data_IF_412541453310
#
_entry.id   IF_412541453310
#
_cell.length_a   1.000
_cell.length_b   1.000
_cell.length_c   1.000
_cell.angle_alpha   90.00
_cell.angle_beta   90.00
_cell.angle_gamma   90.00
#
_symmetry.space_group_name_H-M   'P 1'
#
loop_
_entity.id
_entity.type
_entity.pdbx_description
1 polymer ?
#
# COMPACT_ATOMS: atom_id res chain seq x y z
N UNK A 1 -6.57 -11.32 15.60
CA UNK A 1 -6.14 -12.41 17.31
C UNK A 1 -5.21 -13.90 16.68
N UNK A 2 -5.01 -14.02 18.51
CA UNK A 2 -3.76 -15.05 18.08
C UNK A 2 -4.60 -16.44 17.49
N UNK A 3 -5.82 -16.56 17.38
CA UNK A 3 -6.71 -17.48 17.10
C UNK A 3 -7.53 -17.59 15.96
N UNK A 4 -7.03 -17.01 14.91
CA UNK A 4 -7.60 -16.69 13.63
C UNK A 4 -6.20 -16.94 12.27
N UNK A 5 -7.15 -18.10 11.71
CA UNK A 5 -6.49 -18.51 10.01
C UNK A 5 -6.94 -17.93 9.27
N UNK A 6 -6.11 -17.06 8.21
CA UNK A 6 -6.53 -16.24 7.04
C UNK A 6 -5.94 -16.80 5.98
N UNK A 7 -7.33 -17.53 4.61
CA UNK A 7 -6.61 -17.96 3.97
C UNK A 7 -7.00 -17.61 2.42
N UNK A 8 -6.59 -17.97 1.44
CA UNK A 8 -7.44 -17.50 0.12
C UNK A 8 -8.18 -19.21 -0.18
N UNK A 9 -9.39 -18.86 -0.96
CA UNK A 9 -10.22 -20.31 -1.02
C UNK A 9 -11.04 -19.98 -1.52
N UNK A 10 -12.09 -20.75 -2.27
CA UNK A 10 -13.68 -20.48 -2.98
C UNK A 10 -14.21 -22.17 -2.93
N UNK A 11 -15.41 -22.48 -3.03
CA UNK A 11 -15.91 -23.22 -3.56
C UNK A 11 -15.85 -23.91 -4.88
N UNK A 12 -16.35 -24.96 -5.31
CA UNK A 12 -15.91 -25.73 -6.71
C UNK A 12 -16.79 -25.18 -7.55
N UNK A 13 -17.56 -23.74 -7.65
CA UNK A 13 -17.86 -22.56 -8.85
C UNK A 13 -17.48 -21.36 -7.91
N UNK A 14 -17.21 -21.41 -7.22
CA UNK A 14 -17.18 -19.59 -6.84
C UNK A 14 -15.36 -19.00 -6.55
N UNK A 15 -15.43 -18.15 -6.86
CA UNK A 15 -14.62 -16.81 -7.22
C UNK A 15 -13.61 -17.24 -5.84
N UNK A 16 -12.56 -16.95 -5.70
CA UNK A 16 -10.94 -17.22 -4.53
C UNK A 16 -11.54 -15.66 -4.00
N UNK A 17 -11.63 -15.83 -2.97
CA UNK A 17 -11.72 -15.14 -1.87
C UNK A 17 -10.74 -14.94 -0.52
N UNK A 18 -10.67 -14.22 0.21
CA UNK A 18 -10.08 -14.28 1.75
C UNK A 18 -10.88 -14.39 2.69
N UNK A 19 -10.82 -15.56 3.32
CA UNK A 19 -11.64 -16.09 4.35
C UNK A 19 -10.80 -16.00 5.74
N UNK A 20 -11.32 -15.71 6.83
CA UNK A 20 -11.05 -15.80 8.43
C UNK A 20 -12.01 -17.34 8.61
N UNK A 21 -11.52 -18.12 9.35
CA UNK A 21 -11.34 -19.27 10.04
C UNK A 21 -11.29 -18.96 11.60
N UNK A 22 -12.70 -18.99 12.43
CA UNK A 22 -12.18 -18.49 13.92
C UNK A 22 -13.12 -20.25 14.19
N UNK A 23 -12.14 -21.26 15.67
CA UNK A 23 -13.06 -22.52 15.41
C UNK A 23 -14.07 -22.92 14.50
N UNK A 24 -14.85 -23.53 14.33
CA UNK A 24 -15.60 -23.62 13.05
C UNK A 24 -16.04 -22.97 12.44
N UNK A 25 -16.15 -21.95 12.29
CA UNK A 25 -16.94 -21.02 11.27
C UNK A 25 -15.91 -20.10 10.46
N UNK A 26 -16.20 -19.67 9.16
CA UNK A 26 -15.87 -19.49 7.97
C UNK A 26 -16.12 -17.83 8.02
N UNK A 27 -15.70 -16.40 7.80
CA UNK A 27 -16.19 -15.59 7.84
C UNK A 27 -15.38 -14.77 6.49
N UNK A 28 -15.94 -14.27 5.30
CA UNK A 28 -15.31 -13.59 4.78
C UNK A 28 -14.87 -12.62 4.88
N UNK A 29 -13.53 -11.97 4.42
CA UNK A 29 -12.98 -11.17 5.04
C UNK A 29 -12.65 -9.90 3.89
N UNK A 30 -12.18 -10.20 2.48
CA UNK A 30 -12.07 -9.71 1.77
C UNK A 30 -13.10 -8.53 1.40
N UNK A 31 -12.99 -7.81 0.64
CA UNK A 31 -13.75 -6.57 -0.29
C UNK A 31 -14.33 -6.77 -1.76
N UNK A 32 -14.83 -6.31 -2.12
CA UNK A 32 -15.68 -6.86 -3.60
C UNK A 32 -13.57 -6.44 -4.33
N UNK A 33 -13.34 -5.25 -4.07
CA UNK A 33 -11.86 -4.55 -4.88
C UNK A 33 -10.52 -5.58 -4.68
N UNK A 34 -10.50 -6.81 -3.43
CA UNK A 34 -9.47 -7.54 -3.44
C UNK A 34 -10.39 -8.92 -3.93
N UNK A 35 -11.89 -9.00 -4.48
CA UNK A 35 -11.76 -10.29 -4.91
C UNK A 35 -11.70 -10.02 -6.19
N UNK A 36 -12.47 -9.23 -6.87
CA UNK A 36 -11.88 -8.60 -8.34
C UNK A 36 -9.97 -8.64 -8.49
N UNK A 37 -9.34 -8.75 -7.68
CA UNK A 37 -7.56 -8.99 -7.90
C UNK A 37 -7.75 -10.54 -7.94
N UNK A 38 -8.33 -10.96 -6.92
CA UNK A 38 -8.33 -13.09 -7.09
C UNK A 38 -8.77 -13.23 -8.12
N UNK A 39 -9.61 -12.82 -8.72
CA UNK A 39 -10.57 -13.26 -9.85
C UNK A 39 -9.34 -13.42 -10.90
N UNK A 40 -8.51 -12.52 -11.23
CA UNK A 40 -7.81 -12.58 -12.75
C UNK A 40 -6.71 -13.20 -12.61
N UNK A 41 -6.74 -13.86 -11.47
CA UNK A 41 -5.41 -15.26 -11.35
C UNK A 41 -5.88 -16.74 -12.26
N UNK A 42 -4.86 -17.14 -12.52
CA UNK A 42 -5.26 -18.54 -12.94
C UNK A 42 -5.18 -19.49 -11.50
N UNK A 43 -5.49 -20.93 -11.54
CA UNK A 43 -5.29 -21.68 -10.81
C UNK A 43 -3.92 -22.30 -9.96
N UNK A 44 -2.93 -21.99 -11.15
CA UNK A 44 -1.62 -22.23 -10.83
C UNK A 44 -0.71 -20.73 -9.81
N UNK A 45 -1.77 -19.31 -10.31
CA UNK A 45 -0.97 -18.40 -9.76
C UNK A 45 -1.67 -18.56 -8.29
N UNK A 46 -3.00 -18.69 -7.97
CA UNK A 46 -3.55 -19.25 -7.02
C UNK A 46 -2.64 -20.17 -5.73
N UNK A 47 -2.53 -21.06 -6.56
CA UNK A 47 -2.07 -22.14 -5.71
C UNK A 47 -0.60 -21.29 -5.15
N UNK A 48 0.01 -20.48 -5.89
CA UNK A 48 1.59 -20.07 -5.25
C UNK A 48 1.25 -18.88 -4.54
N UNK A 49 -0.28 -18.53 -4.00
CA UNK A 49 -0.15 -17.39 -3.18
C UNK A 49 0.70 -17.56 -2.18
N UNK A 50 1.37 -16.84 -1.39
CA UNK A 50 2.29 -16.91 -0.18
C UNK A 50 1.69 -16.12 1.14
N UNK A 51 1.47 -16.83 1.72
CA UNK A 51 0.83 -16.00 2.97
C UNK A 51 2.02 -15.74 4.15
N UNK A 52 1.91 -14.75 4.72
CA UNK A 52 2.88 -14.35 6.06
C UNK A 52 1.96 -13.40 7.02
N UNK A 53 2.37 -13.26 7.63
CA UNK A 53 2.00 -11.91 9.00
C UNK A 53 3.62 -11.76 10.02
N UNK A 54 3.27 -10.46 10.70
CA UNK A 54 3.87 -9.70 12.20
C UNK A 54 2.87 -8.75 12.26
N UNK A 55 3.32 -8.99 13.69
CA UNK A 55 2.73 -7.69 14.53
C UNK A 55 4.09 -6.69 14.88
N UNK A 56 3.48 -5.40 14.56
CA UNK A 56 4.30 -3.79 14.94
C UNK A 56 3.26 -2.84 15.18
N UNK A 57 4.44 -2.02 16.40
CA UNK A 57 2.98 -0.67 16.43
C UNK A 57 1.35 -0.61 17.55
N UNK A 58 1.62 -1.96 17.54
CA UNK A 58 0.22 -2.23 18.11
C UNK A 58 -0.76 -3.06 17.00
N UNK A 59 -0.40 -3.06 15.65
CA UNK A 59 -1.15 -3.62 14.50
C UNK A 59 -0.48 -5.03 14.52
N UNK A 60 -1.51 -5.65 13.72
CA UNK A 60 -1.07 -6.98 13.30
C UNK A 60 -1.22 -7.37 11.77
N UNK A 61 -0.35 -7.18 11.07
CA UNK A 61 -0.97 -7.59 9.67
C UNK A 61 -0.64 -8.87 9.38
N UNK A 62 -1.64 -9.07 8.41
CA UNK A 62 -1.72 -10.62 7.59
C UNK A 62 -1.20 -10.31 5.76
N UNK A 63 -0.15 -10.20 5.20
CA UNK A 63 0.08 -10.68 4.09
C UNK A 63 -0.52 -11.81 2.90
N UNK A 64 -0.65 -11.85 2.21
CA UNK A 64 -1.21 -12.45 0.73
C UNK A 64 0.29 -12.38 -0.47
N UNK A 65 1.07 -12.95 -0.66
CA UNK A 65 2.14 -12.27 -2.12
C UNK A 65 1.97 -13.13 -2.95
N UNK A 66 0.98 -11.85 -4.16
CA UNK A 66 0.97 -12.42 -5.52
C UNK A 66 1.86 -11.77 -6.18
N UNK A 67 1.41 -12.72 -7.80
CA UNK A 67 2.72 -12.25 -9.09
C UNK A 67 3.02 -10.97 -9.27
N UNK A 68 2.20 -9.89 -8.57
CA UNK A 68 2.58 -8.60 -9.45
C UNK A 68 2.53 -7.37 -8.14
N UNK A 69 1.38 -8.26 -6.90
CA UNK A 69 1.66 -7.42 -6.20
C UNK A 69 1.29 -8.31 -4.45
N UNK A 70 0.92 -7.18 -3.92
CA UNK A 70 1.01 -7.95 -1.99
C UNK A 70 -0.33 -7.44 -1.29
N UNK A 71 -1.55 -8.25 -1.39
CA UNK A 71 -2.73 -7.79 -0.54
C UNK A 71 -1.94 -7.89 0.97
N UNK A 72 -2.62 -6.96 1.83
CA UNK A 72 -1.95 -6.66 3.25
C UNK A 72 -3.28 -6.97 3.84
N UNK A 73 -3.63 -7.24 4.85
CA UNK A 73 -4.92 -7.19 5.85
C UNK A 73 -4.79 -6.66 7.19
N UNK A 74 -4.55 -5.72 7.72
CA UNK A 74 -4.48 -5.27 8.86
C UNK A 74 -5.48 -5.65 9.96
N UNK A 75 -5.28 -6.41 10.89
CA UNK A 75 -6.36 -7.12 11.58
C UNK A 75 -6.93 -6.40 12.81
N UNK A 76 -6.02 -5.13 13.18
CA UNK A 76 -6.66 -4.06 14.21
C UNK A 76 -7.67 -3.18 13.78
N UNK A 77 -7.38 -2.76 12.56
CA UNK A 77 -7.70 -1.76 11.86
C UNK A 77 -9.23 -2.41 11.24
N UNK A 78 -8.77 -3.89 10.43
CA UNK A 78 -9.94 -4.07 9.39
C UNK A 78 -9.71 -3.51 8.32
N UNK A 79 -8.60 -3.21 7.71
CA UNK A 79 -8.24 -2.47 6.33
C UNK A 79 -7.04 -3.23 5.39
N UNK A 80 -7.69 -3.13 4.41
CA UNK A 80 -6.81 -3.82 3.70
C UNK A 80 -5.84 -2.76 3.06
N UNK A 81 -4.80 -2.91 2.48
CA UNK A 81 -3.52 -2.13 1.41
C UNK A 81 -2.95 -2.96 0.56
N UNK A 82 -2.22 -2.33 -0.32
CA UNK A 82 -1.31 -2.87 -1.11
C UNK A 82 0.09 -2.87 -0.56
N UNK A 83 0.95 -3.30 -0.69
CA UNK A 83 2.31 -3.25 -0.58
C UNK A 83 3.05 -3.83 -2.11
N UNK A 84 3.84 -2.71 -2.36
CA UNK A 84 4.56 -3.22 -3.39
C UNK A 84 6.30 -2.78 -3.08
N UNK A 85 7.10 -3.21 -3.95
CA UNK A 85 8.64 -2.51 -3.63
C UNK A 85 9.04 -2.10 -5.28
N UNK A 86 9.71 -0.97 -4.57
CA UNK A 86 10.66 -0.72 -6.15
C UNK A 86 12.18 -0.53 -5.96
N UNK A 87 12.08 -1.18 -7.46
CA UNK A 87 13.68 -1.83 -7.87
C UNK A 87 14.83 -0.97 -8.88
N UNK A 88 15.95 -0.84 -8.23
CA UNK A 88 16.61 -0.04 -9.72
C UNK A 88 17.45 -0.78 -10.25
N UNK A 89 16.99 -1.16 -11.55
CA UNK A 89 17.97 -2.41 -12.45
C UNK A 89 18.98 -1.49 -12.70
N UNK A 90 19.55 -2.39 -13.51
CA UNK A 90 21.36 -2.38 -13.66
C UNK A 90 21.18 -0.93 -14.65
N UNK A 91 20.35 -0.51 -15.75
CA UNK A 91 20.18 0.31 -16.76
C UNK A 91 20.12 1.59 -15.72
N UNK A 92 19.50 1.66 -14.66
CA UNK A 92 19.37 2.99 -14.00
C UNK A 92 17.58 3.38 -13.96
N UNK A 93 16.68 2.29 -14.63
CA UNK A 93 15.24 2.45 -14.54
C UNK A 93 14.74 1.67 -13.22
N UNK A 94 14.00 2.69 -12.73
CA UNK A 94 12.73 2.31 -11.51
C UNK A 94 11.77 1.38 -11.89
N UNK A 95 11.84 -0.11 -11.84
CA UNK A 95 10.54 -0.83 -11.47
C UNK A 95 9.90 -0.89 -10.31
N UNK A 96 8.77 -1.14 -10.45
CA UNK A 96 7.52 -1.15 -9.16
C UNK A 96 7.48 -3.03 -9.39
N UNK A 97 7.30 -3.79 -8.16
CA UNK A 97 7.43 -5.68 -8.00
C UNK A 97 6.40 -4.94 -7.26
N UNK A 98 6.20 -6.83 -7.07
CA UNK A 98 5.39 -7.64 -5.96
C UNK A 98 6.22 -6.72 -4.54
N UNK A 99 5.53 -6.99 -3.13
CA UNK A 99 6.28 -7.03 -1.84
C UNK A 99 7.48 -8.28 -2.06
N UNK A 100 9.01 -7.96 -2.07
CA UNK A 100 9.92 -8.22 -2.05
C UNK A 100 10.29 -9.05 -0.81
N UNK A 101 9.62 -8.36 0.29
CA UNK A 101 9.75 -9.08 2.02
C UNK A 101 8.67 -10.53 1.96
N UNK A 102 9.07 -11.26 2.44
CA UNK A 102 8.28 -13.07 2.59
C UNK A 102 8.37 -13.17 3.77
N UNK A 103 9.68 -13.53 4.28
CA UNK A 103 9.69 -13.47 5.89
C UNK A 103 10.19 -12.84 6.95
N UNK A 104 9.14 -12.93 8.42
CA UNK A 104 9.04 -12.20 9.15
C UNK A 104 9.53 -12.84 10.11
N UNK A 105 10.64 -12.57 11.38
CA UNK A 105 10.66 -13.15 12.66
C UNK A 105 11.15 -12.14 13.55
N UNK A 106 10.74 -12.25 14.85
CA UNK A 106 10.73 -11.07 16.20
C UNK A 106 11.93 -12.14 16.84
N UNK A 107 12.94 -11.16 16.82
CA UNK A 107 14.16 -11.80 17.54
C UNK A 107 14.64 -10.77 18.15
N UNK A 108 15.30 -10.59 19.48
CA UNK A 108 16.44 -9.37 19.82
C UNK A 108 15.56 -8.16 20.28
N UNK A 109 14.09 -7.97 20.24
CA UNK A 109 13.24 -6.76 20.38
C UNK A 109 12.47 -5.81 19.15
N UNK A 110 13.49 -7.08 17.71
CA UNK A 110 13.69 -6.39 16.31
C UNK A 110 13.15 -7.22 15.47
N UNK A 111 12.39 -6.61 14.47
CA UNK A 111 11.45 -7.44 13.38
C UNK A 111 12.70 -7.73 12.06
N UNK A 112 12.95 -8.96 12.29
CA UNK A 112 14.01 -9.33 11.35
C UNK A 112 12.85 -9.30 9.77
N UNK A 113 13.01 -9.09 8.73
CA UNK A 113 12.91 -9.76 7.52
C UNK A 113 13.89 -10.29 6.27
N UNK A 114 13.17 -11.10 5.52
CA UNK A 114 13.93 -11.72 4.61
C UNK A 114 13.64 -11.42 3.01
N UNK A 115 14.60 -11.24 2.06
CA UNK A 115 14.37 -10.41 1.10
C UNK A 115 14.56 -11.98 0.65
N UNK A 116 13.27 -11.67 -0.81
CA UNK A 116 12.98 -12.62 -1.57
C UNK A 116 13.46 -13.16 -2.82
N UNK A 117 14.32 -11.53 -3.30
CA UNK A 117 15.24 -11.39 -4.25
C UNK A 117 16.19 -12.05 -4.55
N UNK A 118 17.23 -11.83 -3.07
CA UNK A 118 18.92 -12.20 -3.09
C UNK A 118 19.19 -12.40 -1.77
N UNK A 119 18.29 -13.18 -0.68
CA UNK A 119 18.78 -13.41 0.48
C UNK A 119 19.12 -12.46 1.45
N UNK A 120 19.06 -11.01 1.06
CA UNK A 120 19.40 -10.18 2.45
C UNK A 120 18.70 -10.26 3.56
N UNK A 121 19.04 -10.30 4.63
CA UNK A 121 18.36 -10.15 5.97
C UNK A 121 18.26 -8.64 6.38
N UNK A 122 17.25 -7.86 6.52
CA UNK A 122 17.08 -6.70 7.12
C UNK A 122 16.31 -6.78 8.69
N UNK A 123 16.02 -5.09 9.09
CA UNK A 123 15.40 -5.21 10.26
C UNK A 123 14.52 -4.12 9.44
N UNK A 124 13.20 -4.45 9.93
CA UNK A 124 11.77 -3.57 9.97
C UNK A 124 11.94 -2.14 10.66
N UNK A 125 12.14 -1.57 10.41
CA UNK A 125 12.04 -0.11 11.47
C UNK A 125 10.78 0.68 11.12
N UNK A 126 10.59 1.47 11.50
CA UNK A 126 9.81 2.01 11.70
C UNK A 126 9.56 4.26 11.32
N UNK A 127 11.05 3.92 11.57
CA UNK A 127 11.81 5.37 11.00
C UNK A 127 12.48 5.21 10.07
N UNK A 128 12.54 4.04 9.61
CA UNK A 128 13.25 3.87 8.05
C UNK A 128 12.24 4.13 6.70
N UNK A 129 12.87 4.75 5.95
CA UNK A 129 11.71 5.24 4.76
C UNK A 129 12.18 4.78 3.42
N UNK A 130 13.50 3.85 3.45
CA UNK A 130 13.98 3.13 2.76
C UNK A 130 13.78 1.18 2.50
N UNK A 131 13.54 0.62 1.63
CA UNK A 131 13.69 -0.53 1.94
C UNK A 131 15.01 -0.87 0.56
N UNK A 132 15.63 -1.62 1.22
CA UNK A 132 17.15 -2.24 0.69
C UNK A 132 17.79 -1.16 -0.59
N UNK A 133 18.37 0.10 -0.24
CA UNK A 133 18.32 1.39 -0.20
C UNK A 133 17.23 2.01 -1.40
N UNK A 134 16.24 1.02 -2.39
CA UNK A 134 15.01 2.10 -2.68
C UNK A 134 14.31 3.12 -1.43
N UNK A 135 13.89 3.80 -2.29
CA UNK A 135 12.50 5.00 -1.38
C UNK A 135 11.38 3.88 -1.30
N UNK A 136 11.28 4.16 -0.20
CA UNK A 136 9.72 3.95 -0.25
C UNK A 136 8.51 4.91 -0.62
N UNK A 137 7.85 4.63 -1.51
CA UNK A 137 6.52 5.45 -1.75
C UNK A 137 5.54 4.82 -1.25
N UNK A 138 4.49 5.98 -0.50
CA UNK A 138 3.37 6.05 -0.24
C UNK A 138 2.33 6.77 -0.77
N UNK A 139 1.30 6.11 -1.96
CA UNK A 139 0.10 6.40 -2.07
C UNK A 139 -0.74 6.23 -1.44
N UNK A 140 -2.07 7.21 -1.69
CA UNK A 140 -2.94 7.15 -1.22
C UNK A 140 -4.51 8.03 -2.45
N UNK A 141 -5.11 6.97 -2.94
CA UNK A 141 -6.48 7.22 -3.94
C UNK A 141 -7.92 7.47 -3.49
N UNK A 142 -8.35 8.85 -3.12
CA UNK A 142 -9.26 8.73 -2.91
C UNK A 142 -10.32 8.31 -3.78
N UNK A 143 -11.77 7.78 -3.24
CA UNK A 143 -12.81 7.78 -4.39
C UNK A 143 -13.41 8.77 -4.85
N UNK A 144 -13.38 8.20 -6.39
CA UNK A 144 -14.03 9.24 -7.61
C UNK A 144 -15.26 10.68 -6.87
N UNK A 145 -14.52 11.96 -7.20
CA UNK A 145 -16.15 12.98 -6.57
C UNK A 145 -16.68 13.18 -7.81
N UNK A 146 -17.91 13.05 -7.67
CA UNK A 146 -19.27 12.75 -8.76
C UNK A 146 -20.22 13.97 -8.12
N UNK A 147 -20.57 15.00 -9.08
CA UNK A 147 -21.29 16.07 -8.76
C UNK A 147 -22.78 15.29 -9.64
N UNK A 148 -23.59 14.60 -9.24
CA UNK A 148 -24.90 14.69 -10.28
C UNK A 148 -24.61 14.04 -12.06
N UNK A 149 -23.29 13.42 -12.29
CA UNK A 149 -22.88 13.81 -13.45
C UNK A 149 -22.76 15.32 -14.25
N UNK A 150 -23.09 15.90 -13.21
CA UNK A 150 -22.65 17.50 -13.84
C UNK A 150 -21.01 17.75 -13.69
N UNK A 151 -20.94 18.69 -14.52
CA UNK A 151 -19.17 18.64 -14.89
C UNK A 151 -18.96 20.24 -13.38
N UNK A 152 -17.66 19.38 -12.55
CA UNK A 152 -17.64 20.59 -11.89
C UNK A 152 -16.48 20.83 -11.66
N UNK A 153 -15.27 21.70 -11.62
CA UNK A 153 -14.55 22.71 -11.07
C UNK A 153 -14.04 22.13 -10.12
N UNK A 154 -12.41 22.07 -9.85
CA UNK A 154 -11.97 21.76 -8.02
C UNK A 154 -10.94 22.98 -8.47
N UNK A 155 -11.26 24.26 -7.83
CA UNK A 155 -10.82 25.14 -7.32
C UNK A 155 -9.28 25.22 -7.04
N UNK A 156 -9.35 24.60 -5.69
CA UNK A 156 -8.20 24.29 -4.75
C UNK A 156 -8.30 22.74 -3.69
N UNK A 157 -7.34 22.19 -3.71
CA UNK A 157 -7.27 21.07 -3.04
C UNK A 157 -6.64 20.95 -1.88
N UNK A 158 -6.61 21.32 -0.51
CA UNK A 158 -6.02 21.25 0.33
C UNK A 158 -5.70 19.87 0.78
N UNK A 159 -4.48 19.07 1.71
CA UNK A 159 -4.63 18.41 2.04
C UNK A 159 -3.65 18.70 3.85
N UNK A 160 -4.73 18.44 4.47
CA UNK A 160 -3.64 18.99 6.25
C UNK A 160 -3.01 17.55 6.51
N UNK A 161 -1.68 18.06 6.82
CA UNK A 161 -0.90 17.00 7.26
C UNK A 161 -0.10 17.42 8.49
N UNK A 162 0.68 16.87 9.25
CA UNK A 162 1.87 16.92 10.38
C UNK A 162 2.96 18.00 9.39
N UNK A 163 3.34 18.74 9.29
CA UNK A 163 4.14 19.69 8.91
C UNK A 163 5.31 20.28 9.44
N UNK A 164 6.58 20.25 8.96
CA UNK A 164 7.64 20.21 9.38
C UNK A 164 8.40 19.18 9.82
N UNK A 165 8.26 18.62 9.69
CA UNK A 165 8.73 16.74 10.23
C UNK A 165 9.75 16.31 9.18
N UNK A 166 10.62 17.57 8.90
CA UNK A 166 11.81 17.01 7.82
C UNK A 166 12.88 16.98 8.63
N UNK A 167 13.99 15.56 8.19
CA UNK A 167 15.17 15.34 8.68
C UNK A 167 16.34 15.51 7.88
N UNK A 168 17.25 15.10 8.41
CA UNK A 168 18.71 15.29 7.70
C UNK A 168 18.59 14.03 6.67
N UNK A 169 18.00 13.05 6.31
CA UNK A 169 18.03 12.42 5.04
C UNK A 169 16.94 13.31 3.99
N UNK A 170 15.79 13.72 4.77
CA UNK A 170 15.06 14.56 3.68
C UNK A 170 14.79 15.89 4.61
N UNK A 171 15.58 16.73 4.43
CA UNK A 171 15.37 18.18 5.06
C UNK A 171 13.96 18.90 4.60
N UNK A 172 13.40 18.47 3.31
CA UNK A 172 12.43 19.50 3.20
C UNK A 172 11.74 18.19 2.13
N UNK A 173 10.69 17.40 3.08
CA UNK A 173 9.56 16.71 2.86
C UNK A 173 8.78 17.21 1.68
N UNK A 174 8.04 16.35 0.70
CA UNK A 174 7.05 16.55 -0.70
C UNK A 174 6.18 15.58 -0.42
N UNK A 175 4.76 16.56 -0.50
CA UNK A 175 3.67 15.66 -0.95
C UNK A 175 3.28 15.74 -2.54
N UNK A 176 3.05 15.16 -3.68
CA UNK A 176 2.29 14.81 -5.02
C UNK A 176 1.33 14.52 -5.27
N UNK A 177 0.69 15.29 -6.13
CA UNK A 177 -0.13 15.29 -6.46
C UNK A 177 -0.92 15.09 -8.08
N UNK A 178 -1.66 13.91 -8.28
CA UNK A 178 -1.87 13.94 -9.16
C UNK A 178 -3.33 13.66 -9.67
N UNK A 179 -3.94 13.34 -10.46
CA UNK A 179 -5.72 13.87 -10.62
C UNK A 179 -6.16 12.48 -12.09
N UNK A 180 -6.54 11.70 -11.84
CA UNK A 180 -7.30 10.89 -13.10
C UNK A 180 -8.83 11.63 -12.87
N UNK A 181 -8.89 11.59 -14.34
CA UNK A 181 -10.65 12.06 -14.86
C UNK A 181 -11.37 10.66 -15.51
N UNK A 182 -11.03 9.54 -15.82
CA UNK A 182 -10.96 8.73 -16.47
C UNK A 182 -11.08 7.72 -15.40
N UNK A 183 -11.99 7.59 -14.09
CA UNK A 183 -12.09 6.45 -13.27
C UNK A 183 -10.57 5.98 -12.52
N UNK A 184 -9.43 6.40 -12.72
CA UNK A 184 -8.02 5.57 -12.69
C UNK A 184 -7.29 5.06 -13.85
N UNK A 185 -7.86 5.42 -14.96
CA UNK A 185 -6.93 4.51 -15.67
C UNK A 185 -5.61 5.20 -16.47
N UNK A 186 -5.92 6.73 -16.52
CA UNK A 186 -4.88 7.64 -17.26
C UNK A 186 -4.55 8.62 -15.29
N UNK A 187 -3.16 9.12 -15.35
CA UNK A 187 -3.23 10.05 -14.36
C UNK A 187 -2.35 11.07 -14.78
N UNK A 188 -2.57 12.36 -14.33
CA UNK A 188 -1.88 13.96 -14.85
C UNK A 188 -0.56 13.69 -13.92
N UNK A 189 0.19 14.61 -14.59
CA UNK A 189 2.00 14.49 -14.32
C UNK A 189 2.01 15.02 -12.69
N UNK A 190 2.83 14.12 -11.96
CA UNK A 190 3.10 14.92 -10.71
C UNK A 190 2.96 16.39 -10.19
N UNK A 191 2.53 16.54 -9.03
CA UNK A 191 2.63 17.92 -8.74
C UNK A 191 3.12 18.14 -7.20
N UNK A 192 4.73 18.43 -7.35
CA UNK A 192 4.88 18.15 -5.71
C UNK A 192 4.70 19.71 -4.75
N UNK A 193 4.67 19.58 -3.79
CA UNK A 193 4.65 20.98 -2.65
C UNK A 193 5.37 20.16 -1.52
N UNK A 194 6.02 20.92 -1.21
CA UNK A 194 6.26 21.27 0.51
C UNK A 194 5.54 20.95 1.28
N UNK A 195 5.83 20.05 2.28
CA UNK A 195 4.89 19.65 3.60
C UNK A 195 5.63 21.03 4.65
N UNK A 196 7.00 21.36 4.33
CA UNK A 196 7.44 21.92 5.23
C UNK A 196 9.01 21.34 5.90
N UNK A 197 10.44 22.15 5.75
CA UNK A 197 11.31 21.45 6.43
C UNK A 197 11.27 21.36 7.48
N UNK A 198 12.46 21.33 8.47
CA UNK A 198 12.17 21.23 10.26
C UNK A 198 11.68 22.04 10.68
N UNK A 199 10.78 22.70 11.26
CA UNK A 199 10.77 23.53 12.18
C UNK A 199 9.46 24.55 11.57
N UNK A 200 9.14 24.30 10.58
CA UNK A 200 8.43 25.20 9.57
C UNK A 200 6.42 24.74 9.84
N UNK A 201 5.99 24.57 10.94
CA UNK A 201 4.99 23.72 10.94
C UNK A 201 3.65 24.76 10.92
N UNK A 202 3.97 25.73 9.91
CA UNK A 202 2.75 26.73 9.03
C UNK A 202 2.58 26.22 7.73
N UNK A 203 3.34 25.23 7.22
CA UNK A 203 2.39 24.95 5.86
C UNK A 203 1.97 23.98 5.34
N UNK A 204 1.13 24.50 4.62
CA UNK A 204 0.29 23.90 3.59
C UNK A 204 -0.05 23.35 2.63
N UNK A 205 -0.21 22.27 2.60
CA UNK A 205 -0.36 21.59 1.00
C UNK A 205 -1.30 21.97 0.41
N UNK A 206 -1.29 22.94 -0.78
CA UNK A 206 -2.26 23.14 -1.11
C UNK A 206 -2.22 23.11 -2.82
N UNK A 207 -3.32 22.63 -3.92
CA UNK A 207 -3.18 22.54 -4.96
C UNK A 207 -4.23 23.48 -5.47
N UNK A 208 -3.75 24.65 -6.59
CA UNK A 208 -4.70 25.56 -6.89
C UNK A 208 -5.37 24.90 -8.93
N UNK A 209 -6.34 25.23 -9.44
CA UNK A 209 -6.38 25.08 -10.54
C UNK A 209 -6.20 23.62 -10.84
N UNK A 210 -7.46 23.00 -10.31
CA UNK A 210 -7.45 21.66 -10.37
C UNK A 210 -7.88 20.78 -11.67
N UNK A 211 -8.28 21.93 -12.43
CA UNK A 211 -9.46 21.79 -13.87
C UNK A 211 -10.75 21.85 -13.79
N UNK A 212 -11.22 21.17 -14.72
CA UNK A 212 -12.70 20.86 -14.79
C UNK A 212 -12.73 19.65 -14.89
N UNK A 213 -14.06 18.61 -14.08
CA UNK A 213 -13.94 17.22 -14.69
C UNK A 213 -14.94 17.12 -15.93
N UNK A 214 -15.00 16.50 -16.68
CA UNK A 214 -15.95 16.21 -18.03
C UNK A 214 -17.09 15.19 -17.18
#
# INVERSE_FOLDING_TARGET
>A
TKDTILFVGGGENESPAVWALSGNTTQKVSTQAIDDILQRLTADEVADIYGWSYGQAGHYFVGFSLPDTCLVFDTTTSRWHERQSRVTETTGAIDTISYRVRGFATAYGRLYVTDSRDGRIGVADIDTYTEYDSVIVRTMATQPFQNNMDPFFLPYLEVTIESGVGNAACPDPQITLQISRDGGKTWSDERARSIGALGQYNRRAVWRRNGRTS
#
